data_IF_810221095676
#
_entry.id   IF_810221095676
#
_cell.length_a   1.000
_cell.length_b   1.000
_cell.length_c   1.000
_cell.angle_alpha   90.00
_cell.angle_beta   90.00
_cell.angle_gamma   90.00
#
_symmetry.space_group_name_H-M   'P 1'
#
loop_
_entity.id
_entity.type
_entity.pdbx_description
1 polymer ?
#
# COMPACT_ATOMS: atom_id res chain seq x y z
N UNK A 1 -53.12 -62.64 -2.91
CA UNK A 1 -53.52 -61.75 -4.25
C UNK A 1 -55.30 -61.69 -4.10
N UNK A 2 -55.19 -61.18 -2.94
CA UNK A 2 -56.75 -60.68 -2.93
C UNK A 2 -57.02 -59.47 -2.65
N UNK A 3 -58.72 -58.60 -3.18
CA UNK A 3 -59.06 -57.65 -2.72
C UNK A 3 -59.18 -56.15 -3.57
N UNK A 4 -60.40 -56.50 -4.67
CA UNK A 4 -60.83 -55.02 -5.51
C UNK A 4 -62.24 -55.43 -4.98
N UNK A 5 -62.98 -54.32 -5.27
CA UNK A 5 -64.53 -54.02 -4.93
C UNK A 5 -65.17 -54.26 -3.81
N UNK A 6 -65.20 -52.50 -3.27
CA UNK A 6 -66.26 -51.41 -3.05
C UNK A 6 -67.89 -51.82 -2.80
N UNK A 7 -68.70 -51.02 -2.28
CA UNK A 7 -69.17 -50.23 -1.38
C UNK A 7 -70.61 -50.56 -0.76
N UNK A 8 -70.64 -50.33 0.01
CA UNK A 8 -72.46 -50.03 0.83
C UNK A 8 -72.51 -49.34 2.37
N UNK A 9 -73.44 -47.99 1.75
CA UNK A 9 -74.48 -47.56 2.66
C UNK A 9 -74.87 -48.12 4.10
N UNK A 10 -75.67 -47.05 5.14
CA UNK A 10 -76.55 -45.98 5.27
C UNK A 10 -76.57 -45.50 6.20
N UNK A 11 -76.25 -44.23 6.84
CA UNK A 11 -76.74 -43.16 8.14
C UNK A 11 -77.85 -43.86 9.52
N UNK A 12 -77.87 -43.24 10.09
CA UNK A 12 -77.14 -41.96 11.22
C UNK A 12 -77.38 -41.88 12.38
N UNK A 13 -76.74 -40.97 13.13
CA UNK A 13 -77.55 -40.37 15.00
C UNK A 13 -76.26 -39.62 15.38
N UNK A 14 -76.82 -38.41 15.29
CA UNK A 14 -76.37 -36.94 15.83
C UNK A 14 -76.43 -37.61 17.22
N UNK A 15 -76.79 -36.58 18.69
CA UNK A 15 -75.47 -35.06 18.36
C UNK A 15 -74.25 -35.25 19.92
N UNK A 16 -73.76 -34.45 20.28
CA UNK A 16 -73.45 -33.44 21.58
C UNK A 16 -72.20 -34.23 22.44
N UNK A 17 -71.53 -32.98 22.85
CA UNK A 17 -70.98 -32.66 23.93
C UNK A 17 -69.73 -33.40 24.39
N UNK A 18 -68.46 -32.40 24.56
CA UNK A 18 -67.77 -31.97 25.44
C UNK A 18 -66.82 -32.96 26.06
N UNK A 19 -66.01 -31.61 25.92
CA UNK A 19 -64.56 -32.81 27.10
C UNK A 19 -62.87 -31.83 26.27
N UNK A 20 -62.70 -30.63 26.50
CA UNK A 20 -61.10 -30.29 26.15
C UNK A 20 -60.57 -31.51 27.32
N UNK A 21 -59.30 -31.68 26.80
CA UNK A 21 -58.15 -32.39 27.13
C UNK A 21 -56.84 -31.53 26.68
N UNK A 22 -56.55 -30.54 27.54
CA UNK A 22 -55.31 -30.18 27.30
C UNK A 22 -53.94 -30.56 28.11
N UNK A 23 -53.36 -31.05 26.97
CA UNK A 23 -51.97 -31.85 27.28
C UNK A 23 -51.05 -30.77 27.72
N UNK A 24 -50.02 -30.77 28.79
CA UNK A 24 -49.35 -29.68 29.51
C UNK A 24 -48.56 -29.87 28.43
N UNK A 25 -47.06 -28.52 28.16
CA UNK A 25 -46.10 -28.01 27.36
C UNK A 25 -45.61 -27.39 28.05
N UNK A 26 -45.01 -27.15 28.86
CA UNK A 26 -44.15 -26.30 29.31
C UNK A 26 -42.69 -25.70 29.47
N UNK A 27 -41.85 -26.49 28.05
CA UNK A 27 -40.71 -26.50 28.33
C UNK A 27 -39.45 -25.92 27.30
N UNK A 28 -40.04 -25.95 26.11
CA UNK A 28 -39.62 -25.83 24.68
C UNK A 28 -39.56 -24.14 24.73
N UNK A 29 -40.38 -23.64 24.53
CA UNK A 29 -40.13 -22.05 24.70
C UNK A 29 -39.09 -21.38 24.80
N UNK A 30 -39.02 -21.37 26.12
CA UNK A 30 -38.29 -21.14 27.06
C UNK A 30 -36.51 -21.13 26.86
N UNK A 31 -36.38 -22.08 25.96
CA UNK A 31 -35.23 -22.66 25.69
C UNK A 31 -34.86 -21.91 24.17
N UNK A 32 -35.92 -21.57 23.13
CA UNK A 32 -35.52 -21.02 22.03
C UNK A 32 -35.43 -19.55 22.48
N UNK A 33 -36.29 -18.69 23.17
CA UNK A 33 -35.92 -17.68 23.36
C UNK A 33 -34.63 -16.97 23.74
N UNK A 34 -33.96 -17.37 24.64
CA UNK A 34 -32.81 -17.72 25.21
C UNK A 34 -31.97 -17.79 24.34
N UNK A 35 -31.61 -19.08 23.74
CA UNK A 35 -30.95 -19.61 22.42
C UNK A 35 -31.10 -18.09 21.30
N UNK A 36 -31.87 -17.72 20.98
CA UNK A 36 -32.21 -16.67 20.03
C UNK A 36 -31.67 -15.30 20.50
N UNK A 37 -32.01 -15.04 21.99
CA UNK A 37 -31.38 -13.86 22.54
C UNK A 37 -29.91 -14.15 22.23
N UNK A 38 -29.40 -15.00 22.91
CA UNK A 38 -27.47 -15.29 22.47
C UNK A 38 -26.92 -14.88 21.21
N UNK A 39 -27.69 -15.68 20.17
CA UNK A 39 -27.23 -15.02 19.10
C UNK A 39 -27.51 -13.88 18.37
N UNK A 40 -28.76 -12.96 18.75
CA UNK A 40 -28.35 -11.67 18.72
C UNK A 40 -27.40 -10.78 19.25
N UNK A 41 -26.98 -11.26 20.40
CA UNK A 41 -25.98 -10.39 21.32
C UNK A 41 -24.36 -11.04 20.60
N UNK A 42 -24.27 -12.16 20.14
CA UNK A 42 -22.48 -12.48 19.44
C UNK A 42 -22.98 -12.09 17.93
N UNK A 43 -23.77 -11.60 16.93
CA UNK A 43 -24.01 -10.74 15.96
C UNK A 43 -24.10 -9.20 16.56
N UNK A 44 -24.54 -8.89 17.69
CA UNK A 44 -23.87 -7.05 17.56
C UNK A 44 -23.07 -7.24 18.35
N UNK A 45 -22.04 -8.23 18.78
CA UNK A 45 -20.66 -7.88 19.12
C UNK A 45 -19.60 -8.10 18.10
N UNK A 46 -20.19 -8.79 17.20
CA UNK A 46 -19.32 -8.82 15.79
C UNK A 46 -18.92 -7.56 14.89
N UNK A 47 -20.47 -6.54 14.64
CA UNK A 47 -20.44 -5.78 14.62
C UNK A 47 -19.84 -4.74 14.59
N UNK A 48 -19.53 -4.59 16.42
CA UNK A 48 -19.01 -3.40 17.04
C UNK A 48 -17.55 -3.83 16.66
N UNK A 49 -17.06 -5.16 16.50
CA UNK A 49 -15.49 -5.37 16.30
C UNK A 49 -14.88 -4.78 14.88
N UNK A 50 -15.74 -4.29 13.65
CA UNK A 50 -15.52 -4.33 12.67
C UNK A 50 -15.26 -2.60 11.95
N UNK A 51 -15.95 -2.20 13.08
CA UNK A 51 -15.51 -0.41 13.19
C UNK A 51 -14.44 0.22 13.98
N UNK A 52 -14.17 -0.75 14.87
CA UNK A 52 -12.48 -0.64 15.36
C UNK A 52 -11.55 -0.66 14.47
N UNK A 53 -11.21 -1.34 13.62
CA UNK A 53 -10.38 -1.50 12.54
C UNK A 53 -10.35 -0.77 11.26
N UNK A 54 -11.11 0.33 11.20
CA UNK A 54 -10.70 1.45 10.43
C UNK A 54 -10.67 2.52 11.10
N UNK A 55 -9.89 2.55 11.93
CA UNK A 55 -8.93 4.39 11.95
C UNK A 55 -8.35 4.74 10.75
N UNK A 56 -9.25 5.78 10.10
CA UNK A 56 -8.35 6.21 9.20
C UNK A 56 -6.62 6.96 9.59
N UNK A 57 -6.11 6.56 9.06
CA UNK A 57 -4.98 6.72 8.78
C UNK A 57 -4.74 8.25 8.87
N UNK A 58 -3.55 9.00 9.98
CA UNK A 58 -3.79 10.61 9.80
C UNK A 58 -3.47 10.66 8.43
N UNK A 59 -4.02 11.73 7.69
CA UNK A 59 -4.26 12.48 6.70
C UNK A 59 -2.52 13.21 6.80
N UNK A 60 -2.11 13.20 5.82
CA UNK A 60 -1.04 13.87 6.23
C UNK A 60 -0.93 15.88 6.00
N UNK A 61 -1.51 16.22 7.59
CA UNK A 61 -1.68 17.00 8.06
C UNK A 61 -1.11 18.16 6.96
N UNK A 62 -2.04 19.04 5.98
CA UNK A 62 -1.92 20.22 5.63
C UNK A 62 -1.35 21.67 5.83
N UNK A 63 -0.26 20.96 6.74
CA UNK A 63 0.09 22.45 7.57
C UNK A 63 1.54 22.84 7.73
N UNK A 64 2.79 22.33 6.46
CA UNK A 64 3.71 22.20 6.31
C UNK A 64 3.80 22.45 4.79
N UNK A 65 3.24 23.44 4.39
CA UNK A 65 3.64 24.22 2.93
C UNK A 65 5.27 24.69 3.58
N UNK A 66 6.26 23.80 3.52
CA UNK A 66 7.35 24.47 3.22
C UNK A 66 7.72 24.49 1.99
N UNK A 67 7.88 26.01 1.70
CA UNK A 67 7.86 26.38 -0.02
C UNK A 67 9.37 25.31 -0.30
N UNK A 68 8.81 24.63 -1.67
CA UNK A 68 9.43 23.56 -2.11
C UNK A 68 10.05 24.37 -2.90
N UNK A 69 11.62 24.05 -2.79
CA UNK A 69 12.14 24.55 -3.86
C UNK A 69 11.75 24.32 -5.26
N UNK A 70 11.85 25.37 -6.37
CA UNK A 70 11.59 24.75 -7.60
C UNK A 70 12.68 23.81 -7.98
N UNK A 71 12.23 22.61 -7.92
CA UNK A 71 12.80 21.80 -8.30
C UNK A 71 12.78 20.72 -9.90
N UNK A 72 13.73 21.26 -10.45
CA UNK A 72 13.32 20.95 -12.04
C UNK A 72 13.13 19.02 -11.98
N UNK A 73 13.14 18.07 -10.98
CA UNK A 73 12.81 17.11 -10.88
C UNK A 73 11.97 16.99 -9.99
N UNK A 74 10.60 17.16 -9.34
CA UNK A 74 9.65 16.77 -7.74
C UNK A 74 9.76 15.60 -7.53
N UNK A 75 10.32 15.31 -6.31
CA UNK A 75 10.27 13.85 -6.30
C UNK A 75 8.92 13.59 -5.56
N UNK A 76 8.63 12.43 -6.49
CA UNK A 76 7.13 11.44 -6.44
C UNK A 76 7.22 10.96 -4.88
N UNK A 77 5.88 10.68 -4.71
CA UNK A 77 5.06 10.13 -3.32
C UNK A 77 5.58 8.16 -3.32
N UNK A 78 5.90 8.07 -2.60
CA UNK A 78 5.83 6.22 -2.64
C UNK A 78 6.00 5.69 -1.49
N UNK A 79 4.53 5.25 -1.56
CA UNK A 79 4.04 3.98 -0.68
C UNK A 79 4.67 3.52 0.07
N UNK A 80 5.43 3.48 1.65
CA UNK A 80 6.05 2.28 1.95
C UNK A 80 5.57 2.04 3.28
N UNK A 81 5.94 0.67 3.86
CA UNK A 81 5.69 -0.18 4.97
C UNK A 81 6.60 0.09 6.13
N UNK A 82 6.69 0.74 7.20
CA UNK A 82 7.38 0.72 8.24
C UNK A 82 8.11 -0.80 8.73
N UNK A 83 9.10 -1.16 8.35
CA UNK A 83 9.76 -2.49 9.02
C UNK A 83 9.58 -2.78 10.56
N UNK A 84 9.62 -2.08 11.19
CA UNK A 84 9.59 -2.03 12.75
C UNK A 84 7.60 -2.32 13.31
N UNK A 85 7.09 -1.29 12.91
CA UNK A 85 5.57 -1.32 13.19
C UNK A 85 4.80 -1.49 13.02
N UNK A 86 4.75 -1.43 11.38
CA UNK A 86 3.89 -2.12 9.92
C UNK A 86 3.29 -0.85 9.84
N UNK A 87 3.35 0.27 9.85
CA UNK A 87 2.73 1.54 9.98
C UNK A 87 2.74 2.07 8.34
N UNK A 88 1.97 1.82 7.28
CA UNK A 88 2.17 2.26 5.68
C UNK A 88 1.98 3.80 5.74
N UNK A 89 3.26 4.22 4.84
CA UNK A 89 2.88 5.99 4.75
C UNK A 89 3.65 6.32 4.03
N UNK A 90 3.34 8.00 3.13
CA UNK A 90 3.76 8.15 1.78
C UNK A 90 5.24 8.48 2.27
N UNK A 91 6.23 8.50 1.34
CA UNK A 91 7.88 9.37 1.36
C UNK A 91 7.79 10.07 0.38
N UNK A 92 8.71 11.19 -0.40
CA UNK A 92 9.22 11.79 -1.52
C UNK A 92 10.28 11.17 -1.68
N UNK A 93 10.15 10.71 -2.36
CA UNK A 93 11.73 9.70 -3.34
C UNK A 93 12.03 10.71 -4.55
N UNK A 94 13.11 11.12 -4.80
CA UNK A 94 13.51 11.75 -5.77
C UNK A 94 14.90 10.28 -6.88
N UNK A 95 14.27 10.24 -7.99
CA UNK A 95 14.41 9.30 -9.31
C UNK A 95 15.67 10.17 -9.88
N UNK A 96 15.67 11.17 -9.87
CA UNK A 96 16.62 12.24 -10.63
C UNK A 96 16.96 13.10 -10.01
N UNK A 97 18.34 13.51 -9.87
CA UNK A 97 18.67 15.02 -9.27
C UNK A 97 19.37 15.39 -10.69
N UNK A 98 19.45 16.71 -10.91
CA UNK A 98 20.14 17.38 -11.41
C UNK A 98 21.10 18.38 -10.55
N UNK A 99 21.93 18.96 -10.64
CA UNK A 99 23.20 19.40 -9.68
C UNK A 99 23.29 20.05 -10.07
N UNK A 100 22.92 20.88 -11.66
CA UNK A 100 23.06 21.71 -12.40
C UNK A 100 22.03 23.17 -12.08
N UNK A 101 20.61 22.36 -12.06
CA UNK A 101 19.70 22.82 -11.97
C UNK A 101 19.39 23.22 -10.29
N UNK A 102 19.76 22.10 -9.50
CA UNK A 102 19.32 22.58 -8.02
C UNK A 102 20.63 21.59 -7.65
N UNK A 103 21.40 22.65 -7.81
CA UNK A 103 22.82 22.35 -6.52
C UNK A 103 22.73 22.48 -5.08
N UNK A 104 21.64 22.71 -4.42
CA UNK A 104 21.20 22.69 -3.07
C UNK A 104 20.87 21.66 -2.61
N UNK A 105 20.78 20.01 -3.70
CA UNK A 105 20.67 18.91 -3.65
C UNK A 105 22.26 18.29 -3.29
N UNK A 106 23.09 18.51 -3.93
CA UNK A 106 24.61 18.12 -3.44
C UNK A 106 24.94 17.79 -1.65
N UNK A 107 24.36 18.74 -0.91
CA UNK A 107 24.78 18.65 0.80
C UNK A 107 24.21 17.91 1.10
N UNK A 108 22.67 17.36 1.28
CA UNK A 108 21.71 16.71 1.44
C UNK A 108 22.27 15.12 0.68
N UNK A 109 22.07 15.55 -0.90
CA UNK A 109 22.81 13.73 -1.03
C UNK A 109 24.09 13.39 -0.69
N UNK A 110 25.32 14.19 -0.15
CA UNK A 110 26.56 13.59 0.19
C UNK A 110 26.32 13.43 1.51
N UNK A 111 25.55 14.48 2.02
CA UNK A 111 25.05 13.75 3.73
C UNK A 111 23.78 12.10 4.08
N UNK A 112 24.06 11.89 3.02
CA UNK A 112 22.76 10.70 2.85
C UNK A 112 21.43 10.83 3.56
N UNK A 113 21.06 12.01 3.07
CA UNK A 113 19.74 12.65 3.71
C UNK A 113 18.62 12.69 2.15
N UNK A 114 18.97 12.33 1.28
CA UNK A 114 18.05 11.58 0.10
C UNK A 114 17.75 10.28 0.23
N UNK A 115 16.37 10.59 -0.22
CA UNK A 115 15.71 9.11 -0.28
C UNK A 115 15.62 8.52 0.99
N UNK A 116 15.37 8.95 2.08
CA UNK A 116 15.43 8.38 3.86
C UNK A 116 13.91 8.60 3.94
N UNK A 117 13.55 7.83 4.61
CA UNK A 117 12.16 7.54 5.50
C UNK A 117 12.35 7.49 6.66
N UNK A 118 11.52 8.53 7.20
CA UNK A 118 11.29 8.69 8.73
C UNK A 118 9.24 8.18 9.31
N UNK A 119 9.57 7.26 9.81
CA UNK A 119 8.13 6.33 10.13
C UNK A 119 7.64 7.76 10.95
N UNK A 120 6.07 7.63 10.84
CA UNK A 120 5.36 9.70 11.62
C UNK A 120 4.75 8.45 13.42
N UNK A 121 4.77 7.29 12.89
CA UNK A 121 4.42 6.59 14.32
C UNK A 121 5.64 5.85 15.41
N UNK A 122 5.99 5.32 14.96
CA UNK A 122 7.66 4.97 15.82
C UNK A 122 8.94 5.81 15.33
N UNK A 123 9.06 6.75 14.73
CA UNK A 123 10.42 7.22 13.93
C UNK A 123 11.89 6.32 13.80
N UNK A 124 11.25 5.16 13.75
CA UNK A 124 12.25 4.63 12.64
C UNK A 124 12.24 5.12 11.15
N UNK A 125 13.77 5.21 10.76
CA UNK A 125 13.83 5.54 9.83
C UNK A 125 15.46 4.85 9.20
N UNK A 126 15.04 5.08 8.13
CA UNK A 126 16.11 4.79 6.75
C UNK A 126 16.43 4.85 5.88
N UNK A 127 17.54 4.75 4.73
CA UNK A 127 17.52 4.62 3.64
C UNK A 127 16.56 4.21 3.00
N UNK A 128 15.97 4.73 1.81
CA UNK A 128 15.36 3.78 0.61
C UNK A 128 15.84 3.27 -0.46
N UNK A 129 15.81 2.09 -1.20
CA UNK A 129 16.38 1.33 -2.23
C UNK A 129 15.54 1.86 -3.06
N UNK A 130 15.64 2.91 -3.94
CA UNK A 130 15.19 3.75 -4.72
C UNK A 130 16.12 3.56 -5.73
N UNK A 131 15.90 3.54 -7.16
CA UNK A 131 16.67 3.95 -8.03
C UNK A 131 16.82 5.31 -8.40
N UNK A 132 18.22 5.76 -8.70
CA UNK A 132 18.22 7.38 -8.35
C UNK A 132 19.55 7.88 -9.70
N UNK A 133 18.93 8.41 -10.68
CA UNK A 133 19.99 9.14 -11.49
C UNK A 133 20.47 10.63 -11.00
N UNK A 134 21.63 10.75 -11.16
CA UNK A 134 22.57 11.99 -10.97
C UNK A 134 23.29 12.64 -11.94
N UNK A 135 22.92 13.79 -12.28
CA UNK A 135 23.31 14.67 -13.33
C UNK A 135 24.38 15.65 -12.81
N UNK A 136 25.43 16.06 -12.82
CA UNK A 136 26.41 16.90 -12.69
C UNK A 136 27.11 17.26 -13.38
N UNK A 137 26.87 18.52 -14.12
CA UNK A 137 27.35 19.32 -15.05
C UNK A 137 29.15 20.02 -14.93
N UNK A 138 29.28 20.37 -13.36
CA UNK A 138 30.38 20.83 -13.42
C UNK A 138 31.38 19.41 -13.40
N UNK A 139 31.31 18.31 -13.13
CA UNK A 139 31.99 17.20 -13.01
C UNK A 139 31.93 16.31 -15.00
N UNK A 140 31.21 16.34 -15.18
CA UNK A 140 31.21 16.07 -16.51
C UNK A 140 30.24 14.60 -16.28
N UNK A 141 29.28 14.35 -15.65
CA UNK A 141 28.99 13.14 -14.50
C UNK A 141 27.84 13.17 -14.88
N UNK A 142 27.34 11.88 -15.30
CA UNK A 142 25.79 10.94 -15.47
C UNK A 142 25.98 9.71 -14.94
N UNK A 143 25.27 9.69 -13.71
CA UNK A 143 25.54 8.12 -12.72
C UNK A 143 24.12 7.92 -12.62
N UNK A 144 23.98 6.49 -12.79
CA UNK A 144 22.32 5.76 -12.35
C UNK A 144 22.63 4.92 -11.46
N UNK A 145 22.30 4.89 -10.01
CA UNK A 145 22.21 3.96 -8.80
C UNK A 145 20.95 3.45 -9.50
N UNK A 146 20.78 2.09 -9.63
CA UNK A 146 20.01 1.12 -9.58
C UNK A 146 20.11 -0.10 -8.34
N UNK A 147 18.95 -0.56 -7.49
CA UNK A 147 18.86 -1.00 -6.84
C UNK A 147 18.66 -2.94 -6.83
N UNK A 148 19.61 -3.46 -6.54
CA UNK A 148 19.38 -5.19 -7.44
C UNK A 148 18.36 -5.36 -6.52
N UNK A 149 17.12 -5.93 -7.92
CA UNK A 149 15.66 -6.42 -7.33
C UNK A 149 15.39 -8.22 -7.35
N UNK A 150 16.98 -8.89 -7.68
CA UNK A 150 16.61 -10.32 -7.40
C UNK A 150 16.79 -10.47 -9.14
N UNK A 151 16.64 -11.93 -9.67
CA UNK A 151 17.64 -12.95 -10.96
C UNK A 151 16.59 -12.43 -11.70
N UNK A 152 17.05 -11.76 -12.79
CA UNK A 152 15.94 -11.16 -14.06
C UNK A 152 16.16 -10.23 -14.18
N UNK A 153 17.18 -9.49 -13.65
CA UNK A 153 16.77 -7.53 -13.51
C UNK A 153 17.58 -6.69 -14.63
N UNK A 154 18.27 -7.51 -15.35
CA UNK A 154 18.88 -6.73 -16.24
C UNK A 154 18.10 -5.83 -17.56
N UNK A 155 17.20 -6.48 -17.88
CA UNK A 155 16.48 -6.10 -19.06
C UNK A 155 15.36 -4.93 -18.34
N UNK A 156 15.07 -5.22 -17.25
CA UNK A 156 14.25 -4.14 -16.86
C UNK A 156 15.24 -3.03 -15.93
N UNK A 157 15.90 -3.01 -15.20
CA UNK A 157 17.27 -2.21 -15.18
C UNK A 157 17.58 -1.06 -16.26
N UNK A 158 17.81 -2.06 -17.25
CA UNK A 158 18.45 -1.20 -18.92
C UNK A 158 16.92 -0.33 -19.42
N UNK A 159 15.68 -1.11 -19.16
CA UNK A 159 14.51 -0.06 -19.56
C UNK A 159 14.53 1.41 -18.54
N UNK A 160 14.53 0.99 -17.09
CA UNK A 160 14.54 1.85 -16.27
C UNK A 160 15.68 3.06 -16.99
N UNK A 161 16.67 2.88 -16.95
CA UNK A 161 17.89 3.43 -16.88
C UNK A 161 17.67 4.48 -18.25
N UNK A 162 17.39 3.33 -19.49
CA UNK A 162 16.67 4.62 -20.65
C UNK A 162 16.14 5.17 -20.55
N UNK A 163 14.94 5.14 -19.10
CA UNK A 163 13.59 6.34 -19.24
C UNK A 163 13.93 7.21 -18.71
N UNK A 164 14.88 7.13 -17.31
CA UNK A 164 15.42 8.07 -16.53
C UNK A 164 16.02 9.07 -17.65
N UNK A 165 17.07 8.78 -17.98
CA UNK A 165 17.79 9.04 -19.29
C UNK A 165 17.40 10.12 -19.92
N UNK A 166 16.10 9.33 -20.68
CA UNK A 166 15.53 10.20 -21.76
C UNK A 166 14.77 11.45 -21.02
N UNK A 167 14.41 11.16 -19.84
CA UNK A 167 13.60 11.93 -18.91
C UNK A 167 14.26 12.97 -18.79
N UNK A 168 15.47 13.03 -18.09
CA UNK A 168 16.70 14.29 -18.28
C UNK A 168 16.69 14.94 -19.69
N UNK A 169 17.23 14.08 -20.80
CA UNK A 169 17.54 14.72 -21.96
C UNK A 169 16.28 15.63 -22.54
N UNK A 170 14.62 15.36 -22.09
CA UNK A 170 13.84 16.01 -22.96
C UNK A 170 13.82 17.18 -21.75
N UNK A 171 14.27 17.69 -20.66
CA UNK A 171 13.90 18.56 -19.60
C UNK A 171 15.05 19.62 -19.97
N UNK A 172 16.32 18.76 -20.32
CA UNK A 172 17.51 19.52 -20.36
C UNK A 172 17.54 20.51 -21.70
N UNK A 173 17.94 21.82 -21.92
CA UNK A 173 18.48 22.69 -22.72
C UNK A 173 19.40 21.61 -24.06
N UNK A 174 19.02 22.36 -25.46
CA UNK A 174 20.21 21.17 -26.61
C UNK A 174 21.15 21.88 -26.08
N UNK A 175 21.64 23.11 -25.72
CA UNK A 175 23.04 23.56 -25.40
C UNK A 175 23.66 22.54 -24.14
N UNK A 176 23.12 22.31 -23.10
CA UNK A 176 23.76 21.50 -21.98
C UNK A 176 23.66 20.11 -22.38
N UNK A 177 23.84 19.39 -23.06
CA UNK A 177 23.33 17.70 -23.87
C UNK A 177 24.85 17.79 -24.18
N UNK A 178 25.59 16.86 -23.28
CA UNK A 178 26.72 16.76 -23.61
C UNK A 178 27.02 15.37 -23.70
N UNK A 179 28.05 15.02 -24.25
CA UNK A 179 28.31 13.73 -24.89
C UNK A 179 28.75 12.60 -23.84
N UNK A 180 29.33 12.95 -23.01
CA UNK A 180 28.79 11.80 -21.43
C UNK A 180 27.55 11.39 -20.75
N UNK A 181 26.91 12.33 -21.02
CA UNK A 181 25.39 11.51 -21.37
C UNK A 181 24.83 11.05 -22.08
N UNK A 182 25.35 10.23 -22.90
CA UNK A 182 24.92 9.40 -24.24
C UNK A 182 25.61 7.67 -23.04
N UNK A 183 27.04 8.02 -22.21
CA UNK A 183 27.17 6.99 -21.78
C UNK A 183 27.33 7.25 -20.27
N UNK A 184 25.98 7.53 -19.90
CA UNK A 184 25.78 6.63 -18.07
C UNK A 184 26.38 5.95 -17.47
N UNK A 185 26.81 6.53 -16.37
CA UNK A 185 28.19 4.88 -15.50
C UNK A 185 26.58 4.64 -14.34
N UNK A 186 26.93 3.02 -14.86
CA UNK A 186 26.09 2.30 -14.06
C UNK A 186 26.01 1.59 -12.50
N UNK A 187 25.67 1.81 -11.33
CA UNK A 187 26.00 1.52 -10.24
C UNK A 187 24.74 0.51 -9.59
N UNK A 188 25.57 -0.53 -9.09
CA UNK A 188 24.47 -1.51 -8.43
C UNK A 188 24.34 -1.27 -6.70
N UNK A 189 25.45 -0.81 -6.32
CA UNK A 189 25.92 -0.50 -5.22
C UNK A 189 26.15 1.08 -4.72
N UNK A 190 25.38 1.54 -3.36
CA UNK A 190 24.94 2.68 -3.25
C UNK A 190 26.70 3.20 -2.35
N UNK A 191 27.07 2.49 -2.29
CA UNK A 191 28.56 2.79 -1.60
C UNK A 191 29.43 3.35 -2.74
N UNK A 192 29.62 2.34 -3.68
CA UNK A 192 30.36 2.65 -4.78
C UNK A 192 29.98 4.19 -5.48
N UNK A 193 28.68 4.21 -5.70
CA UNK A 193 28.10 5.72 -6.33
C UNK A 193 29.12 6.85 -5.45
N UNK A 194 28.19 6.66 -3.83
CA UNK A 194 29.12 7.61 -3.12
C UNK A 194 30.28 7.87 -3.29
N UNK A 195 30.85 6.60 -2.91
CA UNK A 195 32.63 6.85 -3.45
C UNK A 195 32.70 7.87 -4.64
N UNK A 196 32.27 7.31 -5.85
CA UNK A 196 32.75 8.31 -6.80
C UNK A 196 32.33 9.88 -6.70
N UNK A 197 31.13 10.24 -6.00
CA UNK A 197 30.37 11.29 -6.21
C UNK A 197 31.36 12.40 -4.96
N UNK A 198 32.38 11.60 -3.94
CA UNK A 198 33.19 12.56 -2.80
C UNK A 198 34.22 12.31 -3.78
N UNK A 199 34.60 11.76 -4.53
CA UNK A 199 35.87 11.87 -5.44
C UNK A 199 36.01 13.23 -6.97
N UNK A 200 35.07 13.99 -6.76
CA UNK A 200 35.10 15.11 -7.57
C UNK A 200 34.74 16.60 -5.90
#
# INVERSE_FOLDING_TARGET
MSGILIPGQSEPSEPEKGGKIEVAGGSGQARRDKEEEAKRKERAAAAAQAERAAAPAPQPQSGAQRQAPDLAFPPTGAQVQCPNCGTPFTVPVFTIIDLGENPELRMPLLGGQVNVAACPSCGAGGPLSAPLLLHDPEHEFLGVFVPPSGQGDNLQSQRLIGDLTQTLMRKLPTEARRGYMLTAKEFMDWQRFMEVLWGF
#
